data_IF_333175787760
#
_entry.id   IF_333175787760
#
_cell.length_a   1.000
_cell.length_b   1.000
_cell.length_c   1.000
_cell.angle_alpha   90.00
_cell.angle_beta   90.00
_cell.angle_gamma   90.00
#
_symmetry.space_group_name_H-M   'P 1'
#
loop_
_entity.id
_entity.type
_entity.pdbx_description
1 polymer ?
#
# COMPACT_ATOMS: atom_id res chain seq x y z
N UNK A 1 11.39 -1.17 -23.97
CA UNK A 1 10.69 -1.59 -23.53
C UNK A 1 10.64 -3.08 -22.79
N UNK A 2 10.85 -2.78 -21.51
CA UNK A 2 10.77 -4.43 -20.98
C UNK A 2 9.54 -4.92 -20.81
N UNK A 3 9.04 -6.33 -20.84
CA UNK A 3 7.85 -6.89 -20.53
C UNK A 3 8.51 -6.86 -19.03
N UNK A 4 7.05 -6.38 -17.97
CA UNK A 4 7.74 -6.55 -16.62
C UNK A 4 6.45 -8.01 -16.20
N UNK A 5 5.55 -8.51 -17.12
CA UNK A 5 4.42 -9.62 -16.66
C UNK A 5 5.14 -11.09 -17.38
N UNK A 6 5.92 -10.69 -18.50
CA UNK A 6 6.24 -12.06 -19.21
C UNK A 6 5.15 -12.76 -19.69
N UNK A 7 4.39 -11.38 -20.78
CA UNK A 7 3.59 -11.76 -21.46
C UNK A 7 2.24 -12.04 -21.54
N UNK A 8 1.91 -11.60 -19.97
CA UNK A 8 0.60 -11.89 -19.26
C UNK A 8 -0.41 -10.89 -18.85
N UNK A 9 -1.28 -11.11 -19.33
CA UNK A 9 -1.98 -9.91 -19.41
C UNK A 9 -2.73 -9.26 -17.85
N UNK A 10 -2.44 -7.82 -17.73
CA UNK A 10 -2.97 -7.58 -16.31
C UNK A 10 -4.74 -7.06 -16.51
N UNK A 11 -5.29 -7.70 -15.68
CA UNK A 11 -6.55 -7.89 -15.38
C UNK A 11 -6.77 -6.59 -14.63
N UNK A 12 -6.37 -6.26 -13.16
CA UNK A 12 -6.64 -5.48 -12.45
C UNK A 12 -5.42 -4.76 -11.93
N UNK A 13 -5.48 -3.25 -11.80
CA UNK A 13 -4.51 -2.67 -11.30
C UNK A 13 -5.25 -1.90 -10.05
N UNK A 14 -4.81 -1.47 -8.75
CA UNK A 14 -4.86 -0.35 -8.16
C UNK A 14 -3.67 -0.13 -6.89
N UNK A 15 -4.23 1.84 -7.68
CA UNK A 15 -2.51 1.95 -6.45
C UNK A 15 -3.10 2.90 -5.54
N UNK A 16 -2.67 3.03 -4.51
CA UNK A 16 -3.34 3.85 -3.03
C UNK A 16 -2.00 5.04 -3.21
N UNK A 17 -0.73 5.03 -2.99
CA UNK A 17 -0.17 6.13 -3.34
C UNK A 17 1.23 5.34 -3.83
N UNK A 18 1.85 6.14 -4.08
CA UNK A 18 4.06 6.12 -4.33
C UNK A 18 4.29 4.57 -3.59
N UNK A 19 4.42 3.51 -4.60
CA UNK A 19 5.08 2.08 -3.90
C UNK A 19 4.04 1.93 -2.74
N UNK A 20 2.67 1.95 -3.04
CA UNK A 20 1.65 0.96 -2.47
C UNK A 20 0.48 0.56 -3.45
N UNK A 21 1.23 -0.45 -4.34
CA UNK A 21 -0.36 -0.99 -5.18
C UNK A 21 -0.48 -2.54 -5.08
N UNK A 22 -1.62 -2.66 -5.67
CA UNK A 22 -1.73 -4.19 -5.69
C UNK A 22 -1.63 -4.77 -7.85
N UNK A 23 -1.61 -5.50 -8.10
CA UNK A 23 -1.33 -5.93 -9.82
C UNK A 23 -1.88 -7.12 -9.80
N UNK A 24 -3.09 -7.85 -10.58
CA UNK A 24 -3.45 -8.66 -10.82
C UNK A 24 -2.99 -9.24 -12.33
N UNK A 25 -2.87 -10.28 -12.43
CA UNK A 25 -2.59 -11.21 -13.80
C UNK A 25 -2.65 -12.35 -13.95
N UNK A 26 -3.00 -13.28 -15.01
CA UNK A 26 -3.48 -14.78 -15.28
C UNK A 26 -3.54 -15.28 -13.61
N UNK A 27 -4.30 -14.99 -12.49
CA UNK A 27 -4.53 -15.43 -11.43
C UNK A 27 -3.47 -15.66 -10.04
N UNK A 28 -2.43 -14.50 -10.77
CA UNK A 28 -1.14 -14.30 -9.64
C UNK A 28 -1.10 -12.75 -9.68
N UNK A 29 -1.03 -12.26 -8.11
CA UNK A 29 -0.92 -10.79 -7.63
C UNK A 29 0.33 -10.43 -7.14
N UNK A 30 1.03 -9.14 -7.96
CA UNK A 30 1.85 -8.24 -7.60
C UNK A 30 1.78 -7.65 -6.35
N UNK A 31 2.11 -7.53 -5.54
CA UNK A 31 1.89 -7.22 -3.94
C UNK A 31 3.22 -6.20 -3.49
N UNK A 32 2.85 -4.57 -3.52
CA UNK A 32 3.58 -3.74 -3.41
C UNK A 32 3.43 -2.57 -2.13
N UNK A 33 4.10 -3.00 -0.99
CA UNK A 33 3.80 -1.71 0.20
C UNK A 33 5.07 -1.46 0.85
N UNK A 34 5.72 0.00 -0.17
CA UNK A 34 6.51 0.51 1.00
C UNK A 34 6.74 0.29 2.00
N UNK A 35 7.53 0.09 3.15
CA UNK A 35 7.81 0.73 4.32
C UNK A 35 6.76 -0.69 5.42
N UNK A 36 6.04 -1.27 4.83
CA UNK A 36 5.69 -2.54 5.57
C UNK A 36 6.57 -3.98 5.36
N UNK A 37 6.61 -4.57 6.50
CA UNK A 37 6.79 -5.59 6.29
C UNK A 37 6.46 -6.93 5.32
N UNK A 38 7.33 -7.28 4.22
CA UNK A 38 7.05 -8.57 3.21
C UNK A 38 6.07 -9.22 3.87
N UNK A 39 6.61 -9.88 5.34
CA UNK A 39 5.66 -11.17 6.03
C UNK A 39 4.24 -10.54 6.40
N UNK A 40 4.43 -9.56 6.55
CA UNK A 40 2.70 -8.86 6.74
C UNK A 40 1.77 -9.06 5.52
N UNK A 41 2.79 -8.39 4.39
CA UNK A 41 1.88 -8.28 2.68
C UNK A 41 1.73 -9.33 2.65
N UNK A 42 2.56 -10.77 2.19
CA UNK A 42 2.38 -11.73 2.04
C UNK A 42 1.10 -12.56 3.18
N UNK A 43 0.71 -12.30 4.49
CA UNK A 43 0.13 -13.51 5.09
C UNK A 43 -0.95 -12.90 4.98
N UNK A 44 -1.12 -11.26 4.97
CA UNK A 44 -2.73 -10.63 5.09
C UNK A 44 -3.22 -9.87 4.39
N UNK A 45 -2.22 -9.34 3.63
CA UNK A 45 -3.06 -8.26 2.33
C UNK A 45 -2.91 -9.60 0.81
N UNK A 46 -4.44 -9.46 0.32
CA UNK A 46 -4.69 -9.64 -1.06
C UNK A 46 -5.07 -8.46 -1.76
N UNK A 47 -5.07 -8.71 -3.10
CA UNK A 47 -5.79 -8.02 -4.17
C UNK A 47 -6.60 -6.82 -3.77
N UNK A 48 -7.92 -7.44 -3.08
CA UNK A 48 -9.06 -7.03 -2.82
C UNK A 48 -9.11 -6.09 -1.51
N UNK A 49 -8.10 -6.42 -0.53
CA UNK A 49 -7.93 -5.58 0.37
C UNK A 49 -7.45 -3.87 0.42
N UNK A 50 -6.74 -4.13 -0.94
CA UNK A 50 -6.01 -3.19 -1.79
C UNK A 50 -7.46 -1.92 -1.96
N UNK A 51 -8.44 -2.76 -3.12
CA UNK A 51 -9.24 -2.61 -3.66
C UNK A 51 -10.28 -2.38 -2.30
N UNK A 52 -10.44 -2.64 -1.06
CA UNK A 52 -11.71 -2.53 -0.28
C UNK A 52 -10.70 -1.00 0.51
N UNK A 53 -9.45 -1.20 0.95
CA UNK A 53 -8.96 0.11 1.47
C UNK A 53 -9.07 1.08 0.61
N UNK A 54 -9.03 1.15 -0.67
CA UNK A 54 -9.66 2.41 -1.56
C UNK A 54 -11.20 2.80 -1.56
N UNK A 55 -11.40 1.67 -1.37
CA UNK A 55 -13.14 2.75 -2.02
C UNK A 55 -13.76 2.68 -0.76
N UNK A 56 -13.40 1.82 0.85
CA UNK A 56 -13.74 2.26 2.37
C UNK A 56 -13.28 3.28 2.76
N UNK A 57 -12.30 3.75 2.11
CA UNK A 57 -10.99 5.55 2.97
C UNK A 57 -10.55 4.25 4.08
N UNK A 58 -10.55 3.16 4.01
CA UNK A 58 -10.07 2.58 5.78
C UNK A 58 -8.60 2.05 5.42
N UNK A 59 -7.91 2.52 6.88
CA UNK A 59 -6.33 2.11 7.02
C UNK A 59 -6.42 0.61 7.78
N UNK A 60 -5.97 -0.08 7.33
CA UNK A 60 -5.38 -1.05 7.91
C UNK A 60 -4.21 -1.31 9.13
N UNK A 61 -4.12 -2.19 10.03
CA UNK A 61 -3.20 -2.11 11.10
C UNK A 61 -2.53 -3.65 11.10
N UNK A 62 -1.41 -3.99 11.14
CA UNK A 62 -0.84 -5.18 11.00
C UNK A 62 0.69 -4.99 12.21
N UNK A 63 0.19 -6.61 12.46
CA UNK A 63 1.07 -7.26 13.67
C UNK A 63 2.95 -7.79 13.36
N UNK A 64 3.85 -7.76 13.58
CA UNK A 64 5.32 -8.10 13.19
C UNK A 64 6.19 -8.01 14.05
N UNK A 65 7.31 -9.11 14.24
CA UNK A 65 8.13 -9.09 14.88
C UNK A 65 9.13 -9.04 14.12
N UNK A 66 10.21 -8.27 14.97
CA UNK A 66 11.82 -8.05 14.17
C UNK A 66 12.45 -7.95 15.73
N UNK A 67 14.21 -8.34 15.24
CA UNK A 67 15.24 -8.58 16.07
C UNK A 67 15.75 -6.94 15.82
N UNK A 68 15.85 -6.95 16.81
CA UNK A 68 16.97 -5.18 17.68
C UNK A 68 17.78 -5.18 18.29
N UNK A 69 19.09 -4.48 18.16
CA UNK A 69 19.54 -4.46 19.30
C UNK A 69 19.62 -3.14 19.48
N UNK A 70 19.87 -2.86 21.56
CA UNK A 70 19.60 -1.77 21.60
C UNK A 70 20.59 -1.67 22.98
N UNK A 71 21.75 -0.96 22.99
CA UNK A 71 23.01 -0.64 24.20
C UNK A 71 23.62 -2.13 24.39
N UNK A 72 23.51 -3.02 23.14
CA UNK A 72 24.35 -4.27 22.88
C UNK A 72 23.65 -5.50 22.93
N UNK A 73 22.40 -5.19 23.49
CA UNK A 73 21.52 -6.28 23.95
C UNK A 73 20.31 -6.66 22.64
N UNK A 74 20.55 -7.61 22.46
CA UNK A 74 20.14 -8.43 21.08
C UNK A 74 18.13 -8.76 21.94
N UNK A 75 17.31 -8.27 21.39
CA UNK A 75 16.25 -8.53 21.43
C UNK A 75 15.18 -8.84 20.38
N UNK A 76 13.82 -9.56 20.85
CA UNK A 76 12.76 -9.56 19.70
C UNK A 76 11.81 -8.43 20.16
N UNK A 77 11.44 -7.80 19.22
CA UNK A 77 10.23 -6.82 19.86
C UNK A 77 9.03 -6.91 19.40
N UNK A 78 8.30 -6.70 19.45
CA UNK A 78 6.31 -7.15 18.77
C UNK A 78 5.73 -5.45 18.60
N UNK A 79 5.52 -5.41 17.64
CA UNK A 79 5.25 -4.14 17.31
C UNK A 79 4.09 -4.13 15.88
N UNK A 80 3.08 -3.01 16.60
CA UNK A 80 1.87 -2.64 15.66
C UNK A 80 1.95 -1.60 14.63
N UNK A 81 1.71 -1.77 13.09
CA UNK A 81 1.76 -0.69 12.60
C UNK A 81 0.86 -0.24 11.66
N UNK A 82 0.72 0.53 10.95
CA UNK A 82 -0.21 0.90 9.74
C UNK A 82 0.42 0.07 8.50
N UNK A 83 -0.63 -0.49 8.05
CA UNK A 83 0.05 -1.17 6.64
C UNK A 83 -0.69 -0.81 5.20
N UNK A 84 -2.38 -0.80 4.95
CA UNK A 84 -2.76 0.15 4.06
C UNK A 84 -2.99 1.13 4.03
N UNK A 85 -3.01 1.79 3.43
CA UNK A 85 -3.59 3.24 3.81
C UNK A 85 -4.15 3.84 2.47
N UNK A 86 -5.33 4.27 2.33
CA UNK A 86 -5.84 5.60 1.30
C UNK A 86 -5.41 6.58 0.95
N UNK A 87 -4.62 7.15 2.22
CA UNK A 87 -4.14 8.10 1.69
C UNK A 87 -2.50 8.98 1.47
N UNK A 88 -2.51 9.46 0.41
CA UNK A 88 -1.00 10.09 0.37
C UNK A 88 -1.33 11.40 0.34
N UNK A 89 0.00 11.67 1.06
CA UNK A 89 0.19 13.02 1.70
C UNK A 89 1.29 13.85 1.07
N UNK A 90 0.76 13.48 -0.43
CA UNK A 90 1.91 14.14 -1.01
C UNK A 90 0.97 14.76 -2.58
N UNK A 91 -0.52 14.43 -2.08
CA UNK A 91 -1.47 14.77 -3.02
C UNK A 91 -3.24 15.40 -2.10
N UNK A 92 -4.02 15.88 -2.69
CA UNK A 92 -5.10 16.67 -2.51
C UNK A 92 -6.01 15.66 -3.03
N UNK A 93 -6.40 14.43 -1.97
CA UNK A 93 -7.76 13.68 -2.96
C UNK A 93 -8.94 14.22 -2.50
N UNK A 94 -9.68 13.96 -3.55
CA UNK A 94 -11.35 14.55 -4.08
C UNK A 94 -12.00 13.14 -3.40
N UNK A 95 -13.05 13.85 -3.40
CA UNK A 95 -14.22 12.92 -2.69
C UNK A 95 -14.63 11.99 -3.02
N UNK A 96 -14.38 11.96 -4.39
CA UNK A 96 -14.39 10.28 -5.28
C UNK A 96 -13.30 9.56 -4.80
N UNK A 97 -12.67 9.79 -3.73
CA UNK A 97 -11.31 8.99 -3.32
C UNK A 97 -10.01 8.57 -3.98
N UNK A 98 -10.34 9.24 -5.55
CA UNK A 98 -9.29 8.86 -6.81
C UNK A 98 -8.66 9.54 -7.35
N UNK A 99 -9.59 10.68 -7.07
CA UNK A 99 -8.89 11.97 -8.42
C UNK A 99 -8.18 12.60 -7.33
N UNK A 100 -6.85 12.97 -7.99
CA UNK A 100 -5.96 14.14 -6.81
C UNK A 100 -5.44 15.82 -7.30
N UNK A 101 -5.54 16.27 -6.62
CA UNK A 101 -4.87 17.68 -7.45
C UNK A 101 -3.23 17.58 -5.90
N UNK A 102 -2.57 18.28 -6.94
CA UNK A 102 -1.21 18.76 -6.22
C UNK A 102 -1.70 19.85 -5.49
N UNK A 103 -1.33 20.27 -4.05
CA UNK A 103 -1.56 21.50 -3.18
C UNK A 103 -1.18 22.35 -3.74
N UNK A 104 -2.31 23.52 -3.22
CA UNK A 104 -2.21 24.91 -4.30
C UNK A 104 -2.96 24.95 -5.40
N UNK A 105 -3.65 23.96 -6.11
CA UNK A 105 -4.05 23.83 -7.37
C UNK A 105 -5.71 25.03 -7.65
N UNK A 106 -6.04 25.95 -8.22
CA UNK A 106 -7.03 26.39 -7.63
C UNK A 106 -8.53 26.15 -7.81
N UNK A 107 -8.20 25.02 -8.20
CA UNK A 107 -9.88 24.02 -7.51
C UNK A 107 -9.95 23.41 -5.96
N UNK A 108 -8.86 23.54 -5.65
CA UNK A 108 -8.72 23.95 -3.68
C UNK A 108 -9.42 24.74 -3.19
N UNK A 109 -10.77 24.71 -2.51
CA UNK A 109 -11.04 25.53 -1.41
C UNK A 109 -10.43 25.73 -0.66
N UNK A 110 -9.90 27.23 -0.35
CA UNK A 110 -9.43 27.35 0.86
C UNK A 110 -10.12 27.47 2.02
#
# INVERSE_FOLDING_TARGET
MKDELASKEAKEFVGLKPKMCSLTYENCEKKTAKGVPTCIIRRQHRHNDYKNCLLKLQRSLGEAQRIASTNHKVQTLYFRKSTLCPFDSKRYILEDGVQTLAYGHYKISR
#
